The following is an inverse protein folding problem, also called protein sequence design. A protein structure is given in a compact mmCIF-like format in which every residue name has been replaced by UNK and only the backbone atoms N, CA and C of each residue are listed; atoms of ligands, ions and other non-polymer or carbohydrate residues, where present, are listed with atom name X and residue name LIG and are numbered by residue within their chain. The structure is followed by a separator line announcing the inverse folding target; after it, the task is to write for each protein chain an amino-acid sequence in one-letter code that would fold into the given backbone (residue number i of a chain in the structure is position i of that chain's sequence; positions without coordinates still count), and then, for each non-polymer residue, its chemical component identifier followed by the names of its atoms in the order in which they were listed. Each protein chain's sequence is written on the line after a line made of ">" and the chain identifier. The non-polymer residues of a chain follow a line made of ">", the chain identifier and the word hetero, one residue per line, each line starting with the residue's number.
data_IF_289053028547
#
_entry.id   IF_289053028547
#
_cell.length_a   1.000
_cell.length_b   1.000
_cell.length_c   1.000
_cell.angle_alpha   90.00
_cell.angle_beta   90.00
_cell.angle_gamma   90.00
#
_symmetry.space_group_name_H-M   'P 1'
#
loop_
_entity.id
_entity.type
_entity.pdbx_description
1 polymer ?
#
# COMPACT_ATOMS: atom_id res chain seq x y z
N UNK A 1 6.06 36.59 16.04
CA UNK A 1 6.31 36.32 14.89
C UNK A 1 6.95 35.05 14.30
N UNK A 2 6.84 33.90 14.61
CA UNK A 2 8.00 33.13 14.14
C UNK A 2 7.70 32.16 13.25
N UNK A 3 8.63 32.49 11.69
CA UNK A 3 8.53 31.84 10.45
C UNK A 3 8.08 30.36 10.62
N UNK A 4 6.94 30.08 10.10
CA UNK A 4 6.52 28.32 9.84
C UNK A 4 7.34 28.29 8.67
N UNK A 5 8.06 26.93 9.17
CA UNK A 5 9.07 26.34 8.30
C UNK A 5 7.90 25.92 6.96
N UNK A 6 8.42 25.69 6.13
CA UNK A 6 7.84 25.06 5.11
C UNK A 6 8.11 23.35 4.93
N UNK A 7 6.46 22.73 5.14
CA UNK A 7 6.40 21.79 5.66
C UNK A 7 7.38 21.15 3.72
N UNK A 8 7.99 20.27 4.16
CA UNK A 8 8.68 19.69 3.32
C UNK A 8 8.18 18.16 3.34
N UNK A 9 7.56 17.89 1.87
CA UNK A 9 6.15 16.99 1.70
C UNK A 9 7.38 15.59 1.97
N UNK A 10 7.17 14.69 2.79
CA UNK A 10 7.32 13.40 2.95
C UNK A 10 7.73 12.93 1.67
N UNK A 11 8.75 13.11 0.74
CA UNK A 11 9.35 12.59 0.17
C UNK A 11 10.09 11.42 0.85
N UNK A 12 10.00 9.93 0.12
CA UNK A 12 10.57 8.98 0.23
C UNK A 12 11.83 8.89 -1.01
N UNK A 13 12.99 9.42 0.02
CA UNK A 13 14.42 10.22 -0.55
C UNK A 13 15.27 9.05 -1.51
N UNK A 14 14.92 8.58 -2.45
CA UNK A 14 15.57 7.79 -3.05
C UNK A 14 17.03 7.68 -2.79
N UNK A 15 18.14 7.66 -2.48
CA UNK A 15 19.45 7.39 -2.25
C UNK A 15 19.67 6.93 -3.66
N UNK A 16 20.72 8.32 -3.97
CA UNK A 16 21.64 8.07 -5.39
C UNK A 16 22.29 6.80 -5.78
N UNK A 17 22.27 6.06 -6.82
CA UNK A 17 23.32 5.02 -6.89
C UNK A 17 24.00 5.63 -7.43
N UNK A 18 25.36 4.19 -6.76
CA UNK A 18 26.61 4.20 -7.06
C UNK A 18 27.38 4.59 -8.66
N UNK A 19 27.74 5.68 -8.47
CA UNK A 19 28.46 6.10 -10.05
C UNK A 19 29.62 4.44 -10.11
N UNK A 20 29.40 3.65 -11.55
CA UNK A 20 30.18 3.34 -12.22
C UNK A 20 31.79 3.97 -12.46
N UNK A 21 32.82 3.64 -12.10
CA UNK A 21 33.83 3.51 -12.54
C UNK A 21 34.16 2.78 -13.49
N UNK A 22 34.41 3.16 -14.41
CA UNK A 22 35.36 2.52 -16.00
C UNK A 22 36.93 2.40 -15.68
N UNK A 23 36.99 1.04 -15.93
CA UNK A 23 38.66 0.90 -15.69
C UNK A 23 38.52 -0.02 -17.38
N UNK A 24 39.24 0.45 -18.38
CA UNK A 24 39.83 -0.29 -19.64
C UNK A 24 40.75 -1.09 -19.16
N UNK A 25 40.95 -2.24 -19.85
CA UNK A 25 42.07 -2.42 -20.61
C UNK A 25 42.18 -4.20 -21.10
N UNK A 26 42.01 -4.08 -22.50
CA UNK A 26 43.00 -4.63 -23.15
C UNK A 26 43.00 -6.13 -23.82
N UNK A 27 42.65 -6.92 -24.21
CA UNK A 27 43.25 -7.94 -25.40
C UNK A 27 44.33 -9.08 -25.51
N UNK A 28 43.64 -9.64 -26.20
CA UNK A 28 44.70 -10.76 -26.99
C UNK A 28 43.97 -11.89 -27.72
N UNK A 29 43.09 -12.00 -28.23
CA UNK A 29 43.75 -13.23 -29.68
C UNK A 29 43.88 -14.32 -29.30
N UNK A 30 43.28 -15.33 -30.43
CA UNK A 30 43.96 -16.55 -31.33
C UNK A 30 43.10 -17.54 -30.63
N UNK A 31 42.41 -18.43 -31.79
CA UNK A 31 42.72 -19.18 -32.72
C UNK A 31 41.48 -20.30 -32.87
N UNK A 32 40.71 -20.25 -33.82
CA UNK A 32 40.15 -21.28 -34.16
C UNK A 32 40.65 -23.13 -34.23
N UNK A 33 39.53 -23.91 -34.00
CA UNK A 33 39.09 -25.10 -35.05
C UNK A 33 37.98 -25.70 -35.40
N UNK A 34 37.72 -25.72 -36.25
CA UNK A 34 36.53 -26.36 -37.00
C UNK A 34 36.48 -27.81 -37.33
N UNK A 35 35.38 -28.92 -37.09
CA UNK A 35 34.95 -29.91 -37.96
C UNK A 35 33.80 -30.54 -37.05
N UNK A 36 32.51 -31.44 -37.75
CA UNK A 36 32.23 -31.31 -38.83
C UNK A 36 31.10 -32.56 -38.72
N UNK A 37 30.30 -31.97 -39.66
CA UNK A 37 28.75 -32.33 -40.31
C UNK A 37 28.90 -33.94 -40.01
N UNK A 38 27.35 -34.56 -39.38
CA UNK A 38 26.63 -35.25 -39.90
C UNK A 38 25.03 -34.99 -40.34
N UNK A 39 24.66 -35.41 -40.91
CA UNK A 39 23.30 -35.20 -41.54
C UNK A 39 22.63 -36.69 -40.76
N UNK A 40 21.16 -36.30 -40.48
CA UNK A 40 19.94 -37.12 -40.94
C UNK A 40 18.66 -36.60 -40.94
N UNK A 41 18.30 -36.51 -42.37
CA UNK A 41 16.82 -35.91 -42.56
C UNK A 41 15.54 -36.75 -42.23
N UNK A 42 14.11 -36.45 -42.32
CA UNK A 42 12.76 -36.54 -41.29
C UNK A 42 12.16 -37.43 -41.36
N UNK A 43 11.41 -37.47 -40.88
CA UNK A 43 9.89 -38.09 -40.51
C UNK A 43 8.78 -36.97 -40.19
N UNK A 44 8.08 -36.53 -41.13
CA UNK A 44 7.14 -35.90 -41.21
C UNK A 44 5.99 -36.71 -40.55
N UNK A 45 5.39 -36.21 -39.49
CA UNK A 45 4.37 -35.64 -38.75
C UNK A 45 3.77 -34.95 -38.80
N UNK A 46 2.32 -34.58 -39.20
CA UNK A 46 1.70 -33.54 -39.71
C UNK A 46 1.13 -33.11 -38.16
N UNK A 47 1.26 -31.80 -37.37
CA UNK A 47 0.56 -31.64 -36.62
C UNK A 47 -1.15 -31.41 -36.45
N UNK A 48 -2.02 -32.27 -35.90
CA UNK A 48 -3.67 -32.17 -36.09
C UNK A 48 -3.81 -30.81 -35.14
N UNK A 49 -4.06 -29.95 -35.76
CA UNK A 49 -4.68 -28.06 -34.62
C UNK A 49 -5.76 -28.65 -34.35
N UNK A 50 -5.32 -28.56 -32.93
CA UNK A 50 -6.75 -28.75 -31.80
C UNK A 50 -6.24 -27.33 -31.88
N UNK A 51 -7.75 -26.50 -32.16
CA UNK A 51 -7.90 -25.20 -31.51
C UNK A 51 -8.14 -25.29 -30.07
N UNK A 52 -7.24 -25.09 -29.08
CA UNK A 52 -7.80 -25.24 -27.53
C UNK A 52 -8.47 -23.84 -27.48
N UNK A 53 -9.95 -23.37 -27.28
CA UNK A 53 -9.87 -22.25 -27.00
C UNK A 53 -10.14 -21.59 -25.08
N UNK A 54 -9.43 -20.39 -25.34
CA UNK A 54 -9.51 -19.45 -24.20
C UNK A 54 -7.98 -19.98 -23.41
N UNK A 55 -7.38 -19.47 -23.07
CA UNK A 55 -6.13 -19.06 -22.45
C UNK A 55 -6.34 -17.96 -21.81
N UNK A 56 -7.51 -17.38 -21.17
CA UNK A 56 -7.22 -16.60 -19.85
C UNK A 56 -6.26 -16.90 -19.16
N UNK A 57 -5.21 -15.51 -19.14
CA UNK A 57 -4.25 -15.34 -18.24
C UNK A 57 -4.15 -16.47 -16.72
N UNK A 58 -3.40 -16.99 -16.55
CA UNK A 58 -3.36 -18.00 -14.93
C UNK A 58 -3.88 -16.99 -13.70
N UNK A 59 -4.65 -17.39 -13.34
CA UNK A 59 -5.38 -16.88 -12.11
C UNK A 59 -4.77 -16.41 -11.38
N UNK A 60 -3.54 -16.60 -11.30
CA UNK A 60 -2.46 -15.39 -10.30
C UNK A 60 -1.61 -14.86 -10.76
N UNK A 61 -1.74 -14.52 -12.30
CA UNK A 61 -0.64 -13.47 -13.13
C UNK A 61 -1.60 -12.10 -12.91
N UNK A 62 -0.45 -10.60 -12.36
CA UNK A 62 -1.02 -9.50 -12.50
C UNK A 62 -1.21 -9.11 -13.94
N UNK A 63 -1.85 -8.30 -13.99
CA UNK A 63 -1.92 -7.20 -15.11
C UNK A 63 -2.07 -5.84 -14.63
N UNK A 64 -2.26 -5.18 -15.66
CA UNK A 64 -2.19 -3.74 -15.57
C UNK A 64 -3.66 -3.66 -16.07
N UNK A 65 -4.55 -2.97 -15.04
CA UNK A 65 -5.96 -2.68 -15.15
C UNK A 65 -6.22 -1.61 -15.86
N UNK A 66 -5.27 -0.26 -15.00
CA UNK A 66 -5.66 1.09 -15.04
C UNK A 66 -4.48 1.75 -15.26
N UNK A 67 -4.00 2.93 -16.35
CA UNK A 67 -2.79 4.14 -15.99
C UNK A 67 -3.47 5.34 -16.41
N UNK A 68 -3.10 5.66 -15.24
CA UNK A 68 -3.56 7.41 -14.99
C UNK A 68 -2.38 8.05 -15.25
N UNK A 69 -2.86 9.61 -16.30
CA UNK A 69 -1.88 10.42 -16.44
C UNK A 69 -1.48 11.60 -14.93
N UNK A 70 -1.01 12.19 -15.18
CA UNK A 70 -0.60 13.58 -14.28
C UNK A 70 -1.61 14.29 -13.94
N UNK A 71 -2.86 14.29 -14.84
CA UNK A 71 -3.74 14.87 -14.77
C UNK A 71 -4.87 14.55 -13.24
N UNK A 72 -4.29 13.02 -13.31
CA UNK A 72 -5.12 12.44 -12.67
C UNK A 72 -4.03 12.01 -11.04
N UNK A 73 -3.13 12.05 -11.28
CA UNK A 73 -1.99 11.68 -9.61
C UNK A 73 -2.41 10.53 -9.39
N UNK A 74 -1.43 10.29 -8.45
CA UNK A 74 -1.06 8.65 -7.76
C UNK A 74 -2.31 8.02 -6.93
N UNK A 75 -2.82 6.70 -6.97
CA UNK A 75 -3.46 6.29 -5.67
C UNK A 75 -3.12 5.55 -4.79
N UNK A 76 -3.17 5.72 -3.43
CA UNK A 76 -2.72 5.42 -2.29
C UNK A 76 -3.30 4.21 -1.78
N UNK A 77 -4.98 3.54 -1.97
CA UNK A 77 -5.75 2.88 -1.18
C UNK A 77 -6.80 2.49 -2.03
N UNK A 78 -6.68 1.37 -1.93
CA UNK A 78 -7.96 0.25 -2.58
C UNK A 78 -8.48 -0.82 -1.32
N UNK A 79 -10.04 -0.60 -1.51
CA UNK A 79 -10.98 -1.17 -0.81
C UNK A 79 -12.23 -1.72 -1.41
N UNK A 80 -12.58 -2.63 -1.10
CA UNK A 80 -14.34 -2.95 -1.43
C UNK A 80 -15.17 -3.93 -0.35
N UNK A 81 -15.98 -4.09 -0.97
CA UNK A 81 -16.58 -4.75 -0.16
C UNK A 81 -17.33 -6.30 -0.89
N UNK A 82 -16.93 -5.92 -2.43
CA UNK A 82 -17.14 -6.88 -3.19
C UNK A 82 -16.27 -6.92 -4.26
N UNK A 83 -15.78 -8.06 -5.21
CA UNK A 83 -15.02 -8.49 -6.11
C UNK A 83 -15.64 -7.29 -7.43
N UNK A 84 -16.58 -6.80 -7.45
CA UNK A 84 -17.31 -5.93 -8.93
C UNK A 84 -17.41 -4.69 -7.50
N UNK A 85 -17.31 -4.10 -6.38
CA UNK A 85 -17.55 -3.29 -6.27
C UNK A 85 -15.94 -2.59 -5.54
N UNK A 86 -15.42 -2.25 -5.79
CA UNK A 86 -14.09 -1.86 -5.18
C UNK A 86 -13.38 -0.35 -6.08
N UNK A 87 -12.88 0.36 -4.92
CA UNK A 87 -12.84 1.83 -4.57
C UNK A 87 -11.09 2.00 -4.61
N UNK A 88 -10.87 3.05 -5.13
CA UNK A 88 -9.50 3.40 -5.16
C UNK A 88 -9.35 4.90 -5.15
N UNK A 89 -8.77 5.52 -4.19
CA UNK A 89 -8.17 6.66 -3.60
C UNK A 89 -7.05 6.98 -3.89
N UNK A 90 -6.51 8.27 -4.09
CA UNK A 90 -5.35 9.06 -4.75
C UNK A 90 -5.68 10.70 -4.86
N UNK A 91 -4.63 11.02 -5.63
CA UNK A 91 -4.98 12.35 -5.87
C UNK A 91 -3.43 12.92 -6.25
N UNK A 92 -3.74 14.12 -6.99
CA UNK A 92 -2.07 15.50 -7.40
C UNK A 92 -2.02 16.26 -5.84
N UNK A 93 -0.57 16.23 -5.69
CA UNK A 93 0.14 17.56 -5.23
C UNK A 93 0.24 18.68 -6.41
N UNK A 94 -0.44 19.69 -6.34
CA UNK A 94 -0.21 21.06 -7.16
C UNK A 94 0.92 22.07 -6.59
N UNK A 95 0.92 22.57 -5.04
CA UNK A 95 1.72 22.96 -4.56
C UNK A 95 2.28 22.53 -3.93
N UNK A 96 2.93 23.55 -2.57
CA UNK A 96 3.28 23.12 -1.16
C UNK A 96 2.24 22.94 -0.42
N UNK A 97 1.17 24.04 -0.41
CA UNK A 97 0.14 23.16 0.69
C UNK A 97 -1.35 23.09 -0.42
N UNK A 98 -1.43 22.62 -1.48
CA UNK A 98 -2.37 22.34 -2.56
C UNK A 98 -2.10 21.15 -2.94
N UNK A 99 -3.26 20.36 -3.08
CA UNK A 99 -3.85 19.04 -3.38
C UNK A 99 -5.20 18.82 -4.29
N UNK A 100 -5.09 17.94 -4.61
CA UNK A 100 -6.58 17.34 -4.95
C UNK A 100 -6.70 15.96 -4.97
N UNK A 101 -7.85 15.49 -4.73
CA UNK A 101 -8.11 13.81 -4.62
C UNK A 101 -8.93 13.74 -5.64
N UNK A 102 -8.47 12.06 -6.09
CA UNK A 102 -9.43 10.85 -6.87
C UNK A 102 -10.19 10.15 -6.42
N UNK A 103 -11.08 9.51 -7.06
CA UNK A 103 -11.44 8.23 -6.78
C UNK A 103 -12.03 7.77 -7.50
N UNK A 104 -11.48 6.34 -7.76
CA UNK A 104 -12.17 5.52 -8.77
C UNK A 104 -12.75 4.27 -8.31
N UNK A 105 -13.88 3.74 -9.16
CA UNK A 105 -14.57 2.80 -9.09
C UNK A 105 -14.76 1.73 -9.77
N UNK A 106 -14.31 0.35 -9.41
CA UNK A 106 -14.57 -0.84 -10.38
C UNK A 106 -15.58 -1.39 -10.09
N UNK A 107 -16.57 -1.85 -11.05
CA UNK A 107 -18.23 -2.26 -11.31
C UNK A 107 -17.56 -3.74 -11.76
N UNK A 108 -16.50 -4.47 -11.61
CA UNK A 108 -16.87 -5.70 -11.55
C UNK A 108 -15.92 -5.77 -13.46
N UNK A 109 -16.27 -5.00 -14.05
CA UNK A 109 -15.43 -4.69 -15.32
C UNK A 109 -14.66 -3.80 -16.30
N UNK A 110 -15.20 -2.46 -15.36
CA UNK A 110 -14.28 -1.19 -15.58
C UNK A 110 -13.54 -0.34 -14.44
N UNK A 111 -12.94 0.28 -14.31
CA UNK A 111 -12.52 1.44 -13.29
C UNK A 111 -13.11 2.83 -14.32
N UNK A 112 -14.05 3.22 -13.02
CA UNK A 112 -14.64 5.14 -13.92
C UNK A 112 -14.19 5.83 -12.66
N UNK A 113 -13.84 6.99 -13.02
CA UNK A 113 -13.39 8.03 -12.24
C UNK A 113 -14.91 8.42 -11.36
N UNK A 114 -15.00 8.32 -10.05
CA UNK A 114 -15.99 8.88 -9.63
C UNK A 114 -16.10 10.72 -9.42
N UNK A 115 -17.47 11.29 -8.66
CA UNK A 115 -16.84 12.70 -8.63
C UNK A 115 -17.02 13.02 -6.90
N UNK A 116 -16.38 14.08 -6.39
CA UNK A 116 -15.91 14.35 -5.16
C UNK A 116 -16.16 15.77 -5.01
N UNK A 117 -16.32 15.75 -3.71
CA UNK A 117 -16.42 17.64 -3.33
C UNK A 117 -15.63 18.57 -3.78
N UNK A 118 -16.10 19.54 -4.27
CA UNK A 118 -14.91 20.55 -4.53
C UNK A 118 -14.00 20.56 -3.60
N UNK A 119 -12.96 20.61 -3.92
CA UNK A 119 -11.75 20.96 -2.86
C UNK A 119 -11.64 20.09 -2.27
N UNK A 120 -12.00 18.88 -2.32
CA UNK A 120 -11.35 17.37 -1.63
C UNK A 120 -9.66 17.52 -1.77
N UNK A 121 -8.80 17.89 -0.71
CA UNK A 121 -7.81 17.63 -1.34
C UNK A 121 -7.28 16.13 -1.06
N UNK A 122 -5.96 15.55 -1.49
CA UNK A 122 -5.37 14.09 -2.06
C UNK A 122 -5.78 12.93 -0.56
N UNK A 123 -6.22 12.30 -1.07
CA UNK A 123 -6.75 10.65 -0.16
C UNK A 123 -5.86 10.20 -0.12
N UNK A 124 -5.69 9.55 1.24
CA UNK A 124 -4.42 8.74 1.51
C UNK A 124 -4.84 7.68 1.96
N UNK A 125 -6.62 7.00 2.51
CA UNK A 125 -6.56 6.18 2.70
C UNK A 125 -8.68 5.79 2.81
N UNK A 126 -9.13 4.61 2.31
CA UNK A 126 -10.39 4.31 2.35
C UNK A 126 -10.59 2.88 2.81
N UNK A 127 -11.67 2.88 3.63
CA UNK A 127 -11.93 1.35 4.40
C UNK A 127 -13.76 1.87 4.01
N UNK A 128 -14.08 0.53 4.51
CA UNK A 128 -15.77 0.34 4.48
C UNK A 128 -16.01 -0.85 5.38
N UNK A 129 -17.13 -0.20 6.39
CA UNK A 129 -17.95 -1.49 7.40
C UNK A 129 -19.43 -0.99 7.52
N UNK A 130 -19.88 -1.65 7.90
CA UNK A 130 -21.27 -1.76 7.95
C UNK A 130 -22.57 -1.37 6.71
N UNK A 131 -21.76 -1.72 5.50
CA UNK A 131 -22.16 -0.80 4.38
C UNK A 131 -21.86 0.76 4.27
N UNK A 132 -21.34 1.10 5.72
CA UNK A 132 -20.62 2.54 5.12
C UNK A 132 -19.19 2.24 3.88
N UNK A 133 -18.73 3.44 3.81
CA UNK A 133 -17.23 3.35 3.29
C UNK A 133 -16.83 4.94 3.47
N UNK A 134 -15.80 5.07 3.69
CA UNK A 134 -14.74 5.82 4.30
C UNK A 134 -14.10 6.58 3.43
N UNK A 135 -13.27 7.87 3.63
CA UNK A 135 -11.66 7.99 2.67
C UNK A 135 -11.45 8.95 3.43
N UNK A 136 -10.03 9.03 4.06
CA UNK A 136 -9.41 10.47 4.53
C UNK A 136 -7.88 10.32 3.96
N UNK A 137 -7.39 11.50 4.40
CA UNK A 137 -6.41 12.13 3.69
C UNK A 137 -6.02 13.54 4.52
N UNK A 138 -5.38 14.63 3.17
CA UNK A 138 -4.41 15.29 3.66
C UNK A 138 -5.48 16.52 4.30
N UNK A 139 -4.89 17.87 5.17
CA UNK A 139 -5.53 18.55 5.98
C UNK A 139 -6.94 18.00 6.67
N UNK A 140 -6.80 17.03 7.15
CA UNK A 140 -7.36 16.19 8.08
C UNK A 140 -8.67 15.67 7.42
N UNK A 141 -8.44 15.63 6.49
CA UNK A 141 -9.98 15.48 5.02
C UNK A 141 -10.33 14.02 5.68
N UNK A 142 -11.89 14.22 5.72
CA UNK A 142 -12.80 12.93 6.26
C UNK A 142 -13.91 13.08 5.48
N UNK A 143 -14.04 11.71 4.43
CA UNK A 143 -15.36 11.81 3.46
C UNK A 143 -16.24 10.46 4.13
N UNK A 144 -17.17 10.63 4.02
CA UNK A 144 -18.25 9.33 4.10
C UNK A 144 -19.49 9.10 2.86
N UNK A 145 -19.25 8.09 2.45
CA UNK A 145 -20.47 7.80 1.39
C UNK A 145 -21.94 7.68 1.68
N UNK A 146 -22.70 8.35 1.66
CA UNK A 146 -23.86 8.83 1.91
C UNK A 146 -24.78 8.22 0.47
N UNK A 147 -25.58 7.55 0.17
CA UNK A 147 -25.68 6.86 -0.98
C UNK A 147 -25.17 7.25 -2.08
N UNK A 148 -25.06 7.75 -3.20
CA UNK A 148 -24.39 8.39 -4.28
C UNK A 148 -23.06 9.07 -4.17
N UNK A 149 -23.41 9.64 -2.96
CA UNK A 149 -22.24 11.23 -2.69
C UNK A 149 -21.44 11.08 -1.79
N UNK A 150 -20.45 11.86 -1.73
CA UNK A 150 -19.53 11.78 -0.54
C UNK A 150 -19.66 13.08 -0.18
N UNK A 151 -19.70 12.71 1.50
CA UNK A 151 -20.04 14.15 2.43
C UNK A 151 -18.64 14.40 3.34
N UNK A 152 -18.37 15.40 3.50
CA UNK A 152 -17.21 15.71 4.19
C UNK A 152 -17.71 15.75 5.99
N UNK A 153 -16.53 14.89 6.52
CA UNK A 153 -16.89 15.20 8.47
C UNK A 153 -15.58 15.91 8.89
N UNK A 154 -16.04 16.63 9.58
CA UNK A 154 -14.62 17.11 10.05
C UNK A 154 -14.10 16.34 11.49
N UNK A 155 -12.61 16.28 11.42
CA UNK A 155 -11.98 15.34 11.98
C UNK A 155 -11.57 16.18 13.64
N UNK A 156 -11.43 17.53 13.42
CA UNK A 156 -10.94 18.54 14.36
C UNK A 156 -9.26 18.65 14.37
N UNK A 157 -8.74 17.90 13.49
CA UNK A 157 -7.21 17.76 12.84
C UNK A 157 -6.75 18.42 11.70
N UNK A 158 -5.60 18.81 11.71
CA UNK A 158 -4.96 19.46 10.13
C UNK A 158 -3.93 18.54 9.77
N UNK A 159 -3.56 17.71 10.37
CA UNK A 159 -2.39 16.65 10.46
C UNK A 159 -3.16 15.68 8.82
N UNK A 160 -2.49 15.32 8.00
CA UNK A 160 -2.33 14.11 7.18
C UNK A 160 -2.70 13.23 8.10
N UNK A 161 -4.03 12.64 6.94
CA UNK A 161 -4.55 11.06 7.76
C UNK A 161 -4.10 10.12 7.19
N UNK A 162 -3.36 9.39 7.56
CA UNK A 162 -2.99 7.83 6.51
C UNK A 162 -3.73 7.06 6.22
N UNK A 163 -4.48 6.06 7.56
CA UNK A 163 -5.19 5.30 7.41
C UNK A 163 -6.53 5.07 8.24
N UNK A 164 -7.47 4.48 7.80
CA UNK A 164 -8.87 4.64 8.69
C UNK A 164 -9.24 2.74 8.79
N UNK A 165 -9.44 2.43 9.84
CA UNK A 165 -10.50 1.10 9.89
C UNK A 165 -10.88 1.05 11.06
N UNK A 166 -12.35 0.67 10.96
CA UNK A 166 -13.47 0.51 11.87
C UNK A 166 -14.07 -0.82 12.49
N UNK A 167 -14.85 -1.07 13.50
CA UNK A 167 -14.64 -2.25 14.24
C UNK A 167 -16.54 -2.13 13.32
N UNK A 168 -17.18 -1.05 13.01
CA UNK A 168 -18.34 -0.91 13.11
C UNK A 168 -18.94 0.45 12.16
N UNK A 169 -19.81 0.94 12.05
CA UNK A 169 -20.43 1.84 10.97
C UNK A 169 -19.93 3.16 12.56
N UNK A 170 -20.54 2.83 13.56
CA UNK A 170 -20.23 3.38 15.14
C UNK A 170 -18.84 3.54 15.60
N UNK A 171 -18.16 2.97 14.61
CA UNK A 171 -16.72 2.76 15.71
C UNK A 171 -15.56 2.41 14.61
N UNK A 172 -15.22 3.58 14.50
CA UNK A 172 -14.14 3.47 13.38
C UNK A 172 -13.03 4.73 13.98
N UNK A 173 -12.08 4.28 13.36
CA UNK A 173 -10.24 4.86 14.28
C UNK A 173 -9.56 5.48 13.19
N UNK A 174 -8.90 6.57 12.92
CA UNK A 174 -7.67 7.12 11.75
C UNK A 174 -7.02 7.13 12.35
N UNK A 175 -5.79 7.62 11.84
CA UNK A 175 -4.32 7.64 12.63
C UNK A 175 -3.70 8.58 11.47
N UNK A 176 -2.31 9.04 12.14
CA UNK A 176 -1.95 10.28 10.99
C UNK A 176 -0.85 10.60 11.51
N UNK A 177 -0.35 12.01 11.10
CA UNK A 177 0.69 12.64 11.72
C UNK A 177 1.47 13.19 10.24
N UNK A 178 2.08 14.38 10.55
CA UNK A 178 3.35 15.12 9.20
C UNK A 178 4.41 13.94 8.76
N UNK A 179 4.53 13.01 9.52
CA UNK A 179 5.62 12.15 9.49
C UNK A 179 7.17 13.09 9.35
N UNK A 180 7.27 14.24 10.13
CA UNK A 180 8.26 15.29 10.05
C UNK A 180 8.48 15.75 11.46
N UNK A 181 7.73 16.48 11.84
CA UNK A 181 7.93 17.87 12.74
C UNK A 181 7.18 17.21 13.97
N UNK A 182 5.74 17.25 13.61
CA UNK A 182 4.13 17.13 14.28
C UNK A 182 4.87 15.75 15.04
N UNK A 183 3.65 15.54 16.09
CA UNK A 183 3.50 14.37 16.67
C UNK A 183 1.97 13.45 15.90
N UNK A 184 2.28 12.31 16.21
CA UNK A 184 1.14 11.07 15.92
C UNK A 184 -0.15 11.77 16.66
N UNK A 185 -0.90 11.26 15.30
CA UNK A 185 -2.58 12.10 15.52
C UNK A 185 -3.29 10.78 15.42
N UNK A 186 -4.13 10.56 16.66
CA UNK A 186 -5.16 9.28 16.69
C UNK A 186 -6.79 9.80 16.78
N UNK A 187 -7.57 9.56 16.03
CA UNK A 187 -8.82 10.44 16.12
C UNK A 187 -9.58 8.92 15.86
N UNK A 188 -11.08 9.61 16.84
CA UNK A 188 -12.05 7.92 16.73
C UNK A 188 -13.50 8.83 16.44
N UNK A 189 -14.50 7.53 15.55
CA UNK A 189 -15.61 7.88 15.10
C UNK A 189 -16.32 7.10 16.77
N UNK A 190 -17.53 7.86 17.13
CA UNK A 190 -18.21 7.00 18.06
C UNK A 190 -19.76 7.32 16.59
N UNK A 191 -19.50 6.94 15.83
CA UNK A 191 -21.41 7.32 14.99
C UNK A 191 -22.10 8.49 14.83
N UNK A 192 -20.96 9.35 16.02
CA UNK A 192 -22.12 10.89 15.53
C UNK A 192 -20.96 12.09 15.57
N UNK A 193 -19.89 11.61 15.72
CA UNK A 193 -18.81 13.04 15.89
C UNK A 193 -17.09 12.24 15.97
N UNK A 194 -15.83 12.88 14.98
CA UNK A 194 -14.66 12.94 15.08
C UNK A 194 -14.45 13.14 16.42
N UNK A 195 -13.80 12.43 17.60
CA UNK A 195 -12.75 13.29 18.70
C UNK A 195 -11.04 12.81 18.66
N UNK A 196 -10.41 13.90 18.75
CA UNK A 196 -9.14 13.30 19.51
C UNK A 196 -8.96 12.43 20.23
N UNK A 197 -7.89 11.37 20.18
CA UNK A 197 -7.79 10.15 21.04
C UNK A 197 -5.99 10.74 21.54
N UNK A 198 -5.93 11.08 22.96
CA UNK A 198 -4.28 11.19 23.48
C UNK A 198 -4.03 9.62 23.40
N UNK A 199 -2.86 9.55 22.94
CA UNK A 199 -1.56 8.85 23.00
C UNK A 199 -0.65 9.05 24.18
N UNK A 200 -0.05 7.12 23.91
CA UNK A 200 0.72 7.46 24.97
C UNK A 200 1.84 8.11 24.75
N UNK A 201 3.19 7.90 25.35
CA UNK A 201 4.44 8.38 24.99
C UNK A 201 4.88 7.53 23.43
N UNK A 202 5.32 8.52 22.56
CA UNK A 202 5.58 7.50 21.44
C UNK A 202 6.88 7.89 20.91
N UNK A 203 7.36 8.80 22.01
CA UNK A 203 9.18 8.90 21.61
C UNK A 203 9.23 9.59 20.34
N UNK A 204 10.28 9.60 19.59
CA UNK A 204 10.59 10.59 18.79
C UNK A 204 9.45 10.19 17.54
N UNK A 205 8.63 9.84 17.19
CA UNK A 205 7.76 9.02 16.44
C UNK A 205 6.85 10.48 15.74
N UNK A 206 6.52 10.90 14.73
CA UNK A 206 6.05 11.87 13.64
C UNK A 206 5.35 11.06 13.35
N UNK A 207 4.29 10.03 13.25
CA UNK A 207 3.37 9.69 12.32
C UNK A 207 3.10 8.19 12.59
N UNK A 208 1.79 7.52 12.68
CA UNK A 208 1.27 6.43 12.15
C UNK A 208 0.43 6.72 10.80
N UNK A 209 0.94 5.50 9.91
CA UNK A 209 0.69 5.66 8.97
C UNK A 209 -0.38 4.43 8.56
N UNK A 210 -0.92 3.31 9.30
CA UNK A 210 -1.76 2.20 9.68
C UNK A 210 -2.06 1.81 10.56
N UNK A 211 -3.84 1.71 10.80
CA UNK A 211 -4.54 0.94 11.46
C UNK A 211 -5.39 -0.40 11.08
N UNK A 212 -5.41 -1.24 12.20
CA UNK A 212 -6.04 -2.31 11.54
C UNK A 212 -6.45 -2.98 12.93
N UNK A 213 -7.67 -4.07 12.98
CA UNK A 213 -7.99 -4.53 14.73
C UNK A 213 -8.83 -5.80 13.70
N UNK A 214 -8.89 -6.36 14.95
CA UNK A 214 -9.73 -7.92 14.31
C UNK A 214 -10.65 -8.04 15.04
N UNK A 215 -11.02 -6.60 16.14
CA UNK A 215 -12.15 -6.28 16.40
C UNK A 215 -12.22 -4.44 17.49
N UNK A 216 -13.09 -4.81 17.82
CA UNK A 216 -13.67 -3.40 18.82
C UNK A 216 -12.50 -3.33 19.91
N UNK A 217 -11.92 -4.37 20.55
CA UNK A 217 -11.42 -4.52 21.45
C UNK A 217 -9.53 -4.61 21.22
N UNK A 218 -9.04 -4.67 19.90
CA UNK A 218 -7.98 -4.94 19.53
C UNK A 218 -7.76 -4.74 18.29
N UNK A 219 -7.09 -3.37 18.34
CA UNK A 219 -6.57 -2.71 17.26
C UNK A 219 -4.91 -2.56 17.16
N UNK A 220 -4.57 -2.27 16.16
CA UNK A 220 -2.72 -1.91 16.01
C UNK A 220 -3.08 -0.85 14.97
N UNK A 221 -2.23 -0.25 15.41
CA UNK A 221 -1.73 0.90 14.60
C UNK A 221 -0.31 0.86 14.71
N UNK A 222 0.12 1.35 13.60
CA UNK A 222 2.10 1.21 12.80
C UNK A 222 2.17 2.66 12.50
N UNK A 223 3.76 2.85 12.42
CA UNK A 223 4.69 4.00 11.91
C UNK A 223 5.64 4.29 12.02
N UNK A 224 6.24 5.02 11.85
CA UNK A 224 7.79 5.60 11.58
C UNK A 224 8.50 4.86 12.85
N UNK A 225 9.66 5.11 12.25
CA UNK A 225 10.38 4.64 13.75
C UNK A 225 10.75 3.03 14.62
N UNK A 226 9.97 2.13 13.77
CA UNK A 226 9.22 1.12 14.38
C UNK A 226 8.31 1.97 15.56
N UNK A 227 7.47 2.26 15.29
CA UNK A 227 6.21 2.57 16.18
C UNK A 227 5.14 1.76 15.69
N UNK A 228 4.51 0.99 16.94
CA UNK A 228 3.50 0.18 17.14
C UNK A 228 3.12 0.15 18.19
N UNK A 229 1.50 0.83 18.22
CA UNK A 229 0.54 1.04 19.11
C UNK A 229 -0.39 -0.51 19.60
N UNK A 230 -0.99 -0.91 20.11
CA UNK A 230 -1.95 -1.57 20.60
C UNK A 230 -3.05 -1.08 21.70
N UNK A 231 -4.56 -1.32 20.87
CA UNK A 231 -5.35 -0.70 22.14
C UNK A 231 -5.76 -2.12 22.62
N UNK A 232 -6.33 -2.32 23.75
CA UNK A 232 -6.83 -3.39 23.99
C UNK A 232 -8.29 -3.37 24.87
N UNK A 233 -9.19 -2.79 24.12
CA UNK A 233 -10.38 -1.87 24.47
C UNK A 233 -10.45 -1.11 25.72
N UNK A 234 -9.98 -0.45 25.90
CA UNK A 234 -9.71 -0.01 27.30
C UNK A 234 -8.39 1.43 27.14
N UNK A 235 -7.13 1.25 26.97
CA UNK A 235 -6.17 1.91 26.55
C UNK A 235 -5.61 1.53 25.29
N UNK A 236 -4.84 2.66 25.20
CA UNK A 236 -3.51 2.41 23.72
C UNK A 236 -2.49 2.13 24.66
N UNK A 237 -1.64 1.17 24.47
CA UNK A 237 -0.35 1.22 24.71
C UNK A 237 0.83 1.16 23.61
N UNK A 238 2.16 1.66 23.53
CA UNK A 238 3.70 0.83 22.87
C UNK A 238 3.53 -0.53 23.05
N UNK A 239 3.62 -1.31 21.88
CA UNK A 239 4.27 -2.11 21.70
C UNK A 239 5.56 -1.93 21.36
N UNK A 240 7.00 -3.34 21.72
CA UNK A 240 7.86 -3.02 21.53
C UNK A 240 8.32 -3.65 19.86
N UNK A 241 8.87 -2.71 19.34
CA UNK A 241 9.47 -3.36 18.35
C UNK A 241 10.73 -3.96 17.95
N UNK A 242 11.54 -4.87 16.98
CA UNK A 242 12.70 -4.81 17.58
C UNK A 242 13.81 -4.02 16.76
N UNK A 243 13.27 -3.34 15.75
CA UNK A 243 14.38 -1.85 15.06
C UNK A 243 13.60 -1.22 14.87
N UNK A 244 13.93 -0.02 14.66
CA UNK A 244 13.66 1.73 14.05
C UNK A 244 13.04 1.76 13.02
N UNK A 245 12.56 0.41 11.70
CA UNK A 245 12.40 0.61 10.76
C UNK A 245 11.23 1.58 10.63
N UNK A 246 10.89 1.82 9.22
CA UNK A 246 9.32 2.42 9.49
C UNK A 246 8.39 1.08 9.16
N UNK A 247 7.09 0.71 9.55
CA UNK A 247 5.85 0.09 9.92
C UNK A 247 4.86 0.84 9.12
N UNK A 248 4.95 0.64 7.54
CA UNK A 248 3.99 1.04 6.87
C UNK A 248 2.55 0.78 6.23
N UNK A 249 2.57 -0.33 6.51
CA UNK A 249 1.06 -1.10 6.47
C UNK A 249 1.23 -2.07 7.84
N UNK A 250 -0.26 -2.82 7.80
CA UNK A 250 -0.68 -4.09 9.12
C UNK A 250 -1.43 -4.21 8.88
N UNK A 251 -1.93 -5.68 8.62
CA UNK A 251 -2.31 -6.48 8.24
C UNK A 251 -2.55 -7.55 9.76
N UNK A 252 -3.73 -8.73 9.89
CA UNK A 252 -3.78 -9.48 10.14
C UNK A 252 -5.00 -10.79 10.13
N UNK A 253 -4.77 -11.81 10.74
CA UNK A 253 -6.35 -12.44 10.66
C UNK A 253 -6.98 -12.80 12.45
N UNK A 254 -6.30 -12.26 13.85
CA UNK A 254 -6.72 -12.14 14.89
C UNK A 254 -5.65 -11.38 15.61
N UNK A 255 -5.80 -11.18 16.77
CA UNK A 255 -4.89 -10.88 18.08
C UNK A 255 -3.55 -11.02 17.98
N UNK A 256 -2.94 -12.53 17.77
CA UNK A 256 -1.80 -13.30 17.69
C UNK A 256 -1.69 -13.63 16.03
N UNK A 257 -1.81 -12.87 15.00
CA UNK A 257 -1.26 -13.28 13.81
C UNK A 257 -1.78 -11.92 13.08
N UNK A 258 -0.67 -10.64 13.19
CA UNK A 258 -0.51 -9.72 11.99
C UNK A 258 1.08 -9.74 11.06
N UNK A 259 0.52 -9.28 10.23
CA UNK A 259 1.59 -9.12 9.37
C UNK A 259 2.12 -7.46 9.22
N UNK A 260 3.22 -6.73 9.52
CA UNK A 260 3.89 -5.44 8.74
C UNK A 260 4.41 -5.49 7.87
N UNK A 261 4.42 -4.58 6.60
CA UNK A 261 5.66 -4.23 6.01
C UNK A 261 5.99 -2.86 5.56
N UNK A 262 6.45 -3.15 5.46
CA UNK A 262 7.61 -1.70 5.69
C UNK A 262 8.73 -1.12 5.19
N UNK A 263 9.85 -0.16 5.52
CA UNK A 263 11.39 0.06 5.14
C UNK A 263 11.68 0.81 3.94
N UNK A 264 12.19 1.87 4.13
CA UNK A 264 12.50 2.77 2.79
C UNK A 264 13.30 2.62 1.74
N UNK A 265 14.16 2.24 2.37
CA UNK A 265 15.52 1.84 1.71
C UNK A 265 15.07 -0.25 1.32
N UNK A 266 15.27 -0.36 2.26
CA UNK A 266 15.36 -2.46 2.03
C UNK A 266 13.49 -2.17 2.54
N UNK A 267 13.08 -3.55 2.01
CA UNK A 267 12.20 -3.92 2.45
C UNK A 267 12.04 -4.48 3.91
N UNK A 268 10.91 -4.77 4.97
CA UNK A 268 11.07 -4.62 5.89
C UNK A 268 9.58 -5.47 6.24
N UNK A 269 9.72 -7.08 6.96
CA UNK A 269 8.41 -7.67 7.03
C UNK A 269 8.74 -7.44 8.62
N UNK A 270 7.45 -7.20 9.56
CA UNK A 270 7.40 -7.25 10.86
C UNK A 270 6.08 -8.24 11.26
N UNK A 271 6.00 -9.64 12.27
CA UNK A 271 5.33 -10.79 12.19
C UNK A 271 5.04 -10.09 14.10
N UNK A 272 3.61 -10.21 14.21
CA UNK A 272 3.03 -10.26 15.50
C UNK A 272 2.83 -11.47 15.62
N UNK A 273 3.11 -12.16 17.00
CA UNK A 273 2.57 -13.52 17.51
C UNK A 273 1.54 -13.69 18.37
N UNK A 274 1.27 -12.15 19.44
CA UNK A 274 0.48 -12.30 20.57
C UNK A 274 1.53 -11.66 21.74
N UNK A 275 2.66 -12.00 21.56
CA UNK A 275 3.57 -11.66 22.87
C UNK A 275 4.61 -10.42 22.06
N UNK A 276 5.48 -10.51 20.77
CA UNK A 276 6.31 -10.30 20.28
C UNK A 276 6.50 -10.08 19.31
N UNK A 277 6.89 -8.79 18.44
CA UNK A 277 7.68 -8.34 16.84
C UNK A 277 8.49 -8.95 16.85
N UNK A 278 8.32 -9.59 15.78
CA UNK A 278 9.77 -10.28 15.36
C UNK A 278 9.51 -9.96 13.74
N UNK A 279 10.60 -9.05 13.52
CA UNK A 279 10.97 -8.49 12.25
C UNK A 279 12.14 -9.05 11.38
N UNK A 280 12.20 -9.08 9.91
CA UNK A 280 13.45 -9.16 8.84
C UNK A 280 13.78 -8.21 7.93
N UNK A 281 14.66 -7.51 7.79
CA UNK A 281 15.24 -6.77 6.65
C UNK A 281 15.54 -7.50 5.83
N UNK A 282 14.83 -6.98 5.08
CA UNK A 282 15.05 -7.92 2.96
C UNK A 282 15.47 -6.37 2.23
N UNK A 283 16.42 -7.68 1.67
CA UNK A 283 17.48 -7.13 0.31
C UNK A 283 17.06 -6.99 -0.68
N UNK A 284 15.54 -5.99 -0.60
CA UNK A 284 14.73 -5.85 -1.90
C UNK A 284 14.46 -4.34 -1.50
N UNK A 285 13.64 -3.68 -2.57
CA UNK A 285 13.19 -2.19 -2.51
C UNK A 285 12.16 -2.27 -1.28
N UNK A 286 12.38 -1.03 -0.57
CA UNK A 286 11.05 -0.90 0.06
C UNK A 286 9.70 -1.46 0.14
N UNK A 287 9.25 -1.47 1.24
CA UNK A 287 7.36 -2.55 1.50
C UNK A 287 6.71 -1.08 1.88
N UNK A 288 5.41 -1.49 1.21
CA UNK A 288 4.76 -0.14 1.62
C UNK A 288 3.09 -0.68 1.76
N UNK A 289 2.44 -1.71 1.40
CA UNK A 289 1.80 -2.67 1.63
C UNK A 289 1.55 -4.40 1.71
N UNK A 290 0.96 -4.14 2.85
CA UNK A 290 0.09 -5.50 3.12
C UNK A 290 -1.46 -5.77 3.40
N UNK A 291 -1.82 -7.17 2.88
CA UNK A 291 -3.15 -7.58 2.73
C UNK A 291 -2.83 -9.14 2.95
N UNK A 292 -3.45 -9.56 3.89
CA UNK A 292 -3.95 -11.24 4.22
C UNK A 292 -5.12 -11.17 4.22
N UNK A 293 -4.72 -13.04 3.08
CA UNK A 293 -6.26 -14.05 3.27
C UNK A 293 -6.38 -14.38 4.46
N UNK A 294 -7.50 -15.06 4.63
CA UNK A 294 -8.16 -15.73 6.01
C UNK A 294 -6.91 -16.93 6.14
N UNK A 295 -6.34 -17.54 5.49
CA UNK A 295 -5.71 -19.06 5.86
C UNK A 295 -4.39 -18.45 5.89
N UNK A 296 -3.81 -16.58 5.60
CA UNK A 296 -2.78 -16.51 6.26
C UNK A 296 -1.56 -16.07 5.30
N UNK A 297 -1.63 -16.25 3.91
CA UNK A 297 -1.08 -15.97 3.07
C UNK A 297 -1.07 -14.41 2.35
N UNK A 298 -0.17 -14.12 2.73
CA UNK A 298 -0.26 -12.50 2.78
C UNK A 298 0.34 -11.97 1.11
N UNK A 299 -0.59 -10.93 0.51
CA UNK A 299 -0.02 -10.43 -0.53
C UNK A 299 0.59 -9.12 0.06
N UNK A 300 2.42 -9.13 -0.21
CA UNK A 300 3.11 -7.40 0.17
C UNK A 300 3.24 -6.91 -1.27
N UNK A 301 3.17 -5.65 -1.26
CA UNK A 301 3.80 -4.50 -2.32
C UNK A 301 4.60 -3.93 -2.02
N UNK A 302 5.43 -3.06 -2.44
CA UNK A 302 6.25 -1.94 -2.92
C UNK A 302 6.99 -0.98 -3.62
N UNK A 303 8.27 -0.37 -3.29
CA UNK A 303 8.75 0.12 -4.59
C UNK A 303 9.48 -0.63 -5.83
N UNK A 304 9.36 0.10 -6.76
CA UNK A 304 9.73 -0.33 -8.13
C UNK A 304 8.87 -1.63 -8.54
N UNK A 305 7.63 -1.60 -8.46
CA UNK A 305 7.06 -2.49 -8.55
C UNK A 305 7.09 -3.93 -7.86
N UNK A 306 7.58 -4.35 -6.38
CA UNK A 306 7.58 -5.05 -6.14
C UNK A 306 5.92 -6.06 -5.81
N UNK A 307 5.63 -6.87 -5.70
CA UNK A 307 4.52 -8.02 -5.57
C UNK A 307 5.54 -9.31 -4.75
N UNK A 308 4.26 -9.46 -3.95
CA UNK A 308 5.10 -10.90 -3.87
C UNK A 308 4.29 -11.59 -2.41
N UNK A 309 4.37 -12.76 -1.73
CA UNK A 309 3.83 -13.74 -1.02
C UNK A 309 5.04 -13.69 0.18
N UNK A 310 3.43 -13.60 1.36
CA UNK A 310 4.49 -14.33 2.13
C UNK A 310 3.67 -15.43 3.13
N UNK A 311 4.53 -16.60 2.80
CA UNK A 311 3.58 -17.82 3.68
C UNK A 311 3.15 -17.70 5.20
N UNK A 312 1.86 -18.57 5.68
CA UNK A 312 1.56 -18.41 6.71
C UNK A 312 2.75 -18.54 7.79
N UNK A 313 2.82 -17.92 9.17
CA UNK A 313 4.22 -17.81 10.30
C UNK A 313 4.56 -17.41 9.87
N UNK A 314 5.34 -16.70 8.94
CA UNK A 314 6.47 -16.74 8.27
C UNK A 314 6.70 -15.21 7.66
N UNK A 315 8.08 -14.56 7.71
CA UNK A 315 8.62 -13.83 6.95
C UNK A 315 9.37 -13.92 5.97
N UNK A 316 9.21 -14.97 5.13
CA UNK A 316 10.03 -15.69 3.91
C UNK A 316 9.05 -14.60 2.63
N UNK A 317 9.87 -13.90 1.87
CA UNK A 317 8.93 -13.15 0.62
C UNK A 317 9.54 -13.96 -0.39
N UNK A 318 8.31 -14.42 -1.00
CA UNK A 318 8.50 -15.28 -2.47
C UNK A 318 7.79 -13.93 -3.29
N UNK A 319 9.08 -13.42 -4.37
CA UNK A 319 8.48 -12.15 -5.50
C UNK A 319 7.38 -13.32 -6.42
N UNK A 320 6.58 -11.91 -6.70
CA UNK A 320 5.77 -12.90 -8.01
C UNK A 320 6.16 -11.66 -9.07
N UNK A 321 5.59 -11.95 -10.23
CA UNK A 321 6.01 -10.81 -11.48
C UNK A 321 4.90 -9.76 -11.44
N UNK A 322 5.34 -8.39 -11.73
CA UNK A 322 4.76 -7.45 -11.74
C UNK A 322 4.81 -6.69 -13.25
N UNK A 323 3.69 -6.25 -13.56
CA UNK A 323 3.29 -5.46 -15.10
C UNK A 323 3.84 -3.74 -14.91
N UNK A 324 4.00 -3.62 -13.70
CA UNK A 324 4.73 -2.17 -13.28
C UNK A 324 6.43 -1.80 -12.84
N UNK A 325 6.73 -0.88 -13.10
CA UNK A 325 7.84 -0.45 -11.93
C UNK A 325 7.58 0.44 -10.74
N UNK A 326 6.37 1.09 -11.37
CA UNK A 326 5.77 2.06 -10.18
C UNK A 326 5.61 1.39 -8.85
N UNK A 327 5.88 2.47 -7.95
CA UNK A 327 5.48 2.34 -6.46
C UNK A 327 4.12 1.51 -6.62
N UNK A 328 3.86 0.73 -5.85
CA UNK A 328 2.64 0.25 -5.09
C UNK A 328 2.43 0.45 -3.61
N UNK A 329 1.64 1.33 -3.55
CA UNK A 329 1.43 1.83 -2.12
C UNK A 329 0.47 1.07 -1.41
N UNK A 330 -0.93 0.55 -1.92
CA UNK A 330 -1.55 -0.54 -1.12
C UNK A 330 -2.13 -1.52 -2.09
N UNK A 331 -2.38 -2.68 -1.12
CA UNK A 331 -2.92 -3.69 -2.13
C UNK A 331 -4.10 -4.61 -1.28
N UNK A 332 -5.09 -4.77 -1.64
CA UNK A 332 -6.29 -5.46 -1.27
C UNK A 332 -7.03 -6.56 -1.86
N UNK A 333 -7.57 -7.71 -1.20
CA UNK A 333 -7.79 -8.74 -2.08
C UNK A 333 -9.19 -9.56 -1.92
N UNK A 334 -9.46 -10.63 -1.79
CA UNK A 334 -10.97 -11.18 -1.65
C UNK A 334 -10.48 -12.72 -1.33
N UNK A 335 -10.85 -13.14 -0.42
CA UNK A 335 -10.93 -14.50 0.05
C UNK A 335 -11.34 -15.27 -1.18
N UNK A 336 -9.93 -15.91 -1.73
CA UNK A 336 -9.37 -16.90 -3.13
C UNK A 336 -10.16 -16.66 -4.27
N UNK A 337 -9.92 -15.03 -4.21
CA UNK A 337 -10.86 -14.23 -5.21
C UNK A 337 -9.96 -13.39 -5.80
N UNK A 338 -9.82 -12.14 -6.91
CA UNK A 338 -8.89 -11.43 -7.39
C UNK A 338 -8.47 -10.54 -5.98
N UNK A 339 -7.19 -9.97 -6.52
CA UNK A 339 -6.42 -8.97 -5.48
C UNK A 339 -6.16 -7.56 -6.67
N UNK A 340 -6.16 -6.60 -5.85
CA UNK A 340 -6.12 -4.89 -6.48
C UNK A 340 -4.92 -4.74 -5.81
N UNK A 341 -3.36 -3.72 -6.39
CA UNK A 341 -2.76 -3.27 -6.07
C UNK A 341 -2.67 -2.06 -6.86
N UNK A 342 -2.58 -0.48 -5.90
CA UNK A 342 -2.27 0.53 -6.77
C UNK A 342 -1.00 1.56 -5.76
N UNK A 343 -1.03 2.39 -6.84
CA UNK A 343 0.28 3.36 -6.78
C UNK A 343 0.24 4.19 -7.46
N UNK A 344 1.64 4.24 -8.03
CA UNK A 344 2.45 5.61 -9.15
C UNK A 344 3.69 5.83 -8.60
N UNK A 345 3.88 7.60 -9.46
CA UNK A 345 5.22 7.56 -9.24
C UNK A 345 5.45 8.47 -7.84
N UNK A 346 4.89 8.32 -6.64
CA UNK A 346 5.05 8.81 -5.64
C UNK A 346 6.84 8.69 -4.94
N UNK A 347 7.49 7.76 -5.35
CA UNK A 347 8.95 7.72 -4.92
C UNK A 347 9.32 8.98 -5.64
N UNK A 348 9.01 9.74 -6.80
CA UNK A 348 9.50 10.72 -7.23
C UNK A 348 8.91 12.44 -6.91
N UNK A 349 8.90 13.22 -7.95
CA UNK A 349 8.40 14.47 -7.35
C UNK A 349 6.86 15.09 -7.81
N UNK A 350 6.01 15.69 -7.82
CA UNK A 350 4.96 15.60 -8.53
C UNK A 350 4.97 16.22 -9.77
N UNK A 351 4.29 16.37 -10.56
CA UNK A 351 3.27 15.93 -10.43
C UNK A 351 3.05 14.05 -11.15
N UNK A 352 1.98 13.36 -9.87
CA UNK A 352 2.54 11.77 -10.05
C UNK A 352 1.28 11.70 -11.39
N UNK A 353 1.53 10.61 -11.60
CA UNK A 353 1.17 9.34 -12.61
C UNK A 353 0.70 8.04 -11.54
N UNK A 354 -0.87 7.79 -11.82
CA UNK A 354 -1.27 6.58 -11.15
C UNK A 354 -1.19 5.18 -11.75
N UNK A 355 -1.39 4.15 -10.65
CA UNK A 355 -1.51 2.88 -11.60
C UNK A 355 -2.24 2.13 -10.78
N UNK A 356 -3.34 1.02 -11.13
CA UNK A 356 -4.08 0.06 -10.84
C UNK A 356 -3.51 -1.50 -11.68
N UNK A 357 -3.20 -2.12 -11.10
CA UNK A 357 -2.31 -3.82 -11.59
C UNK A 357 -3.54 -5.13 -10.85
N UNK A 358 -4.15 -5.46 -11.18
CA UNK A 358 -4.71 -6.55 -11.01
C UNK A 358 -4.68 -7.97 -11.08
N UNK A 359 -5.28 -8.85 -10.33
CA UNK A 359 -4.64 -10.70 -10.37
C UNK A 359 -6.11 -11.09 -10.00
N UNK A 360 -6.46 -12.15 -11.02
CA UNK A 360 -7.41 -13.42 -10.60
C UNK A 360 -9.44 -12.63 -11.21
N UNK A 361 -9.32 -11.31 -11.64
CA UNK A 361 -10.05 -10.72 -12.34
C UNK A 361 -10.84 -11.52 -13.65
#
# INVERSE_FOLDING_TARGET
>A
MLSRGTPLALLLAACPAPSSETTDASTSTDASTSSTTTSSSPTTSSPTTTTDPTTGAPADEWTLALQLGTADGALLSVWGPAPDDVYAVGGQITGVDTSFGRLYHFDGATWTAQPLPDGTPMLHWTFGTGGDLWAVGRDGASLRREGDVWVPHTTGVTEILWGIWGAGPDDLWTVGGDGVDDDPVLVHWDGTAWTVVPLPDTGDSTGLFKIWGSGANDITAVGDRGLALHYDGADWTVQPTDDLADLISVWGRGPTDQLSAGGRANGRLARWDGAAWTGLTLNIPGLSGVWMDPDGLATVVGMQGQIGRVAPGTLEFAPEDSPTIQLLHAVFGFPGGPRFAVGGSLAGQPPYVGVIVQSGV
#
